data_IF_291425386170
#
_entry.id   IF_291425386170
#
_cell.length_a   1.000
_cell.length_b   1.000
_cell.length_c   1.000
_cell.angle_alpha   90.00
_cell.angle_beta   90.00
_cell.angle_gamma   90.00
#
_symmetry.space_group_name_H-M   'P 1'
#
loop_
_entity.id
_entity.type
_entity.pdbx_description
1 polymer ?
#
# COMPACT_ATOMS: atom_id res chain seq x y z
N UNK A 1 8.49 10.22 11.88
CA UNK A 1 7.42 9.40 10.74
C UNK A 1 8.22 8.72 9.61
N UNK A 2 8.40 7.34 9.64
CA UNK A 2 8.54 6.51 9.07
C UNK A 2 8.24 6.57 7.77
N UNK A 3 9.02 6.69 6.14
CA UNK A 3 8.75 6.82 5.06
C UNK A 3 7.94 5.95 4.74
N UNK A 4 8.12 4.49 5.30
CA UNK A 4 7.32 2.66 4.68
C UNK A 4 5.98 3.20 5.29
N UNK A 5 5.93 3.70 6.46
CA UNK A 5 4.37 4.03 7.47
C UNK A 5 3.58 4.73 6.50
N UNK A 6 3.85 5.92 6.25
CA UNK A 6 3.42 6.73 5.24
C UNK A 6 3.05 6.32 3.79
N UNK A 7 3.74 5.39 3.11
CA UNK A 7 3.31 4.81 1.65
C UNK A 7 2.49 3.71 1.94
N UNK A 8 2.88 3.10 3.12
CA UNK A 8 1.48 1.99 3.32
C UNK A 8 0.04 3.12 3.64
N UNK A 9 0.15 4.00 4.44
CA UNK A 9 -0.84 5.02 4.12
C UNK A 9 -1.64 5.01 3.05
N UNK A 10 -0.97 5.74 2.36
CA UNK A 10 -0.76 5.89 1.04
C UNK A 10 -1.68 4.72 -0.04
N UNK A 11 -0.86 3.75 0.24
CA UNK A 11 -1.41 2.34 -0.50
C UNK A 11 -3.05 2.11 -0.01
N UNK A 12 -3.45 2.12 1.19
CA UNK A 12 -4.48 1.61 1.97
C UNK A 12 -5.95 2.89 1.69
N UNK A 13 -5.26 3.77 1.26
CA UNK A 13 -6.29 5.35 0.77
C UNK A 13 -6.45 4.97 -0.32
N UNK A 14 -5.70 4.57 -1.64
CA UNK A 14 -5.68 3.85 -2.92
C UNK A 14 -6.99 2.45 -3.15
N UNK A 15 -6.33 1.36 -2.23
CA UNK A 15 -6.82 -0.16 -1.57
C UNK A 15 -8.46 -0.26 -1.24
N UNK A 16 -9.07 0.73 -0.36
CA UNK A 16 -10.01 0.79 0.30
C UNK A 16 -11.47 0.81 -0.44
N UNK A 17 -11.29 2.39 -1.41
CA UNK A 17 -12.45 2.56 -2.43
C UNK A 17 -12.67 1.88 -3.33
N UNK A 18 -11.56 0.99 -3.67
CA UNK A 18 -12.02 -0.25 -5.00
C UNK A 18 -13.10 -1.40 -4.11
N UNK A 19 -12.86 -1.60 -2.78
CA UNK A 19 -13.60 -2.45 -2.24
C UNK A 19 -15.67 -1.81 -2.37
N UNK A 20 -15.43 -0.52 -2.41
CA UNK A 20 -16.81 0.16 -2.61
C UNK A 20 -18.01 -0.60 -3.80
N UNK A 21 -18.99 -0.84 -3.92
CA UNK A 21 -19.89 -1.61 -4.30
C UNK A 21 -19.83 -1.08 -6.09
N UNK A 22 -19.74 0.43 -6.12
CA UNK A 22 -19.63 1.19 -7.10
C UNK A 22 -18.64 1.29 -8.42
N UNK A 23 -17.18 0.34 -7.63
CA UNK A 23 -16.38 -0.13 -9.00
C UNK A 23 -16.93 -1.46 -9.39
N UNK A 24 -17.60 -1.81 -9.27
CA UNK A 24 -17.88 -2.89 -10.20
C UNK A 24 -16.96 -4.55 -10.29
N UNK A 25 -16.21 -4.65 -9.11
CA UNK A 25 -15.29 -5.70 -9.07
C UNK A 25 -16.11 -7.14 -9.32
N UNK A 26 -15.47 -7.87 -10.40
CA UNK A 26 -15.74 -9.30 -10.16
C UNK A 26 -15.70 -9.84 -8.81
N UNK A 27 -16.14 -10.63 -8.09
CA UNK A 27 -16.52 -11.29 -6.98
C UNK A 27 -14.89 -11.78 -7.02
N UNK A 28 -14.08 -12.33 -7.70
CA UNK A 28 -12.77 -12.66 -7.58
C UNK A 28 -11.51 -11.82 -6.90
N UNK A 29 -11.46 -10.44 -7.63
CA UNK A 29 -10.75 -9.41 -7.93
C UNK A 29 -11.71 -9.37 -6.12
N UNK A 30 -12.31 -8.35 -6.27
CA UNK A 30 -13.28 -7.52 -4.75
C UNK A 30 -12.20 -9.25 -3.69
N UNK A 31 -12.18 -10.26 -3.41
CA UNK A 31 -12.06 -11.15 -2.76
C UNK A 31 -10.20 -10.99 -2.79
N UNK A 32 -9.92 -10.93 -3.21
CA UNK A 32 -8.00 -10.10 -3.92
C UNK A 32 -8.25 -8.91 -3.07
N UNK A 33 -8.51 -8.07 -3.68
CA UNK A 33 -8.48 -6.57 -3.31
C UNK A 33 -8.43 -6.48 -1.78
N UNK A 34 -9.44 -6.98 -0.98
CA UNK A 34 -10.26 -7.15 0.36
C UNK A 34 -8.61 -8.17 1.08
N UNK A 35 -8.42 -9.31 0.49
CA UNK A 35 -7.51 -9.62 0.91
C UNK A 35 -5.85 -8.96 1.32
N UNK A 36 -5.73 -7.91 0.06
CA UNK A 36 -4.20 -7.15 0.13
C UNK A 36 -4.77 -5.93 1.05
N UNK A 37 -6.39 -5.36 1.27
CA UNK A 37 -6.03 -4.67 2.26
C UNK A 37 -6.01 -4.93 3.55
N UNK A 38 -6.15 -6.32 3.51
CA UNK A 38 -5.94 -7.02 5.41
C UNK A 38 -4.51 -7.28 5.42
N UNK A 39 -3.66 -7.23 4.57
CA UNK A 39 -2.43 -7.48 4.71
C UNK A 39 -1.61 -5.96 4.89
N UNK A 40 -2.06 -4.49 3.97
CA UNK A 40 -1.57 -3.59 4.11
C UNK A 40 -1.66 -3.06 5.41
N UNK A 41 -2.78 -3.41 6.21
CA UNK A 41 -3.22 -3.29 7.24
C UNK A 41 -2.61 -3.95 8.51
N UNK A 42 -2.30 -4.93 8.54
CA UNK A 42 -1.40 -5.74 9.11
C UNK A 42 0.06 -5.24 8.88
N UNK A 43 0.79 -4.73 7.89
CA UNK A 43 2.08 -4.28 7.78
C UNK A 43 2.12 -3.22 8.36
N UNK A 44 1.00 -2.09 7.90
CA UNK A 44 1.10 -0.75 8.71
C UNK A 44 1.17 -0.91 10.36
N UNK A 45 0.08 -1.78 10.53
CA UNK A 45 0.78 -2.01 12.05
C UNK A 45 1.45 -2.74 12.85
N UNK A 46 2.71 -3.51 12.08
CA UNK A 46 3.71 -4.10 12.84
C UNK A 46 4.87 -2.85 12.48
N UNK A 47 4.81 -2.27 11.13
CA UNK A 47 5.74 -1.10 11.21
C UNK A 47 5.48 0.12 12.28
N UNK A 48 4.39 0.25 12.79
CA UNK A 48 3.92 1.44 12.84
C UNK A 48 4.24 0.90 14.56
N UNK A 49 4.47 -0.65 15.00
CA UNK A 49 5.31 -1.16 16.40
C UNK A 49 6.18 -0.90 16.55
N UNK A 50 7.12 -1.22 14.93
CA UNK A 50 8.82 -1.48 15.11
C UNK A 50 9.36 -0.06 15.15
N UNK A 51 8.62 0.85 14.41
CA UNK A 51 8.97 2.35 14.43
C UNK A 51 9.12 3.06 16.01
N UNK A 52 8.49 2.20 17.38
CA UNK A 52 8.56 2.70 18.48
C UNK A 52 9.93 2.14 19.32
N UNK A 53 10.38 1.20 18.82
CA UNK A 53 11.70 0.28 19.11
C UNK A 53 12.54 1.36 18.57
N UNK A 54 13.40 1.61 19.44
CA UNK A 54 14.94 2.28 19.62
C UNK A 54 15.72 1.51 18.44
N UNK A 55 16.27 2.55 18.24
CA UNK A 55 16.78 1.86 16.52
C UNK A 55 18.31 0.49 16.85
N UNK A 56 18.64 0.89 18.01
CA UNK A 56 20.07 0.33 19.19
C UNK A 56 19.67 -0.85 19.48
N UNK A 57 18.64 -1.45 19.52
CA UNK A 57 17.99 -2.32 19.81
C UNK A 57 17.09 -3.23 18.45
N UNK A 58 16.69 -2.47 17.42
CA UNK A 58 16.25 -3.34 16.98
C UNK A 58 17.14 -4.33 15.66
N UNK A 59 16.55 -5.27 15.22
CA UNK A 59 17.28 -6.57 15.21
C UNK A 59 17.93 -6.15 13.62
N UNK A 60 18.75 -6.86 12.94
CA UNK A 60 19.46 -6.25 11.46
C UNK A 60 18.49 -6.63 10.07
N UNK A 61 17.68 -8.12 10.94
CA UNK A 61 16.59 -8.27 9.78
C UNK A 61 15.83 -6.62 9.79
N UNK A 62 15.18 -6.38 10.89
CA UNK A 62 13.73 -5.03 10.90
C UNK A 62 14.96 -4.22 10.65
N UNK A 63 16.55 -3.89 11.03
CA UNK A 63 17.07 -2.98 9.56
C UNK A 63 16.53 -3.00 8.19
N UNK A 64 16.84 -4.38 7.76
CA UNK A 64 17.22 -4.10 6.19
C UNK A 64 15.74 -4.16 5.54
N UNK A 65 14.53 -4.41 6.14
CA UNK A 65 13.13 -4.66 5.64
C UNK A 65 12.47 -2.96 4.80
N UNK A 66 12.96 -1.89 5.24
CA UNK A 66 12.86 -0.61 4.55
C UNK A 66 12.79 -0.42 2.98
N UNK A 67 13.96 -1.14 2.78
CA UNK A 67 14.04 -0.82 1.01
C UNK A 67 12.70 -2.17 0.19
N UNK A 68 13.35 -2.99 0.59
CA UNK A 68 12.23 -3.68 -0.10
C UNK A 68 10.82 -4.04 0.03
N UNK A 69 10.19 -3.29 1.37
CA UNK A 69 9.11 -2.83 1.62
C UNK A 69 8.47 -2.15 0.68
N UNK A 70 9.31 -0.95 0.43
CA UNK A 70 9.17 0.30 -0.21
C UNK A 70 9.05 0.13 -1.58
N UNK A 71 9.86 -1.05 -2.51
CA UNK A 71 9.84 -1.70 -3.82
C UNK A 71 8.46 -2.12 -4.29
N UNK A 72 8.43 -2.82 -2.64
CA UNK A 72 6.99 -3.91 -3.18
C UNK A 72 5.70 -2.87 -3.25
N UNK A 73 5.65 -1.60 -2.39
CA UNK A 73 4.38 -0.53 -2.76
C UNK A 73 4.65 0.13 -3.75
N UNK A 74 5.97 0.20 -4.58
CA UNK A 74 5.69 1.12 -5.80
C UNK A 74 5.34 -0.23 -6.68
N UNK A 75 5.54 -1.28 -6.72
CA UNK A 75 4.53 -2.39 -7.68
C UNK A 75 3.65 -2.14 -7.55
N UNK A 76 2.51 -2.22 -6.16
CA UNK A 76 1.38 -2.31 -5.83
C UNK A 76 1.27 -1.09 -6.60
N UNK A 77 1.60 0.40 -6.00
CA UNK A 77 0.84 1.78 -6.67
C UNK A 77 0.98 1.07 -8.37
N UNK A 78 2.04 0.43 -8.89
CA UNK A 78 1.75 0.54 -10.76
C UNK A 78 0.46 -0.38 -11.20
N UNK A 79 0.59 -1.22 -10.12
CA UNK A 79 -0.21 -2.21 -10.83
C UNK A 79 -2.04 -1.72 -10.58
N UNK A 80 -2.25 -0.58 -9.47
CA UNK A 80 -3.39 -0.27 -9.00
C UNK A 80 -3.55 0.80 -9.81
N UNK A 81 -2.45 1.73 -10.46
CA UNK A 81 -2.99 2.79 -11.32
C UNK A 81 -3.04 2.38 -12.48
N UNK A 82 -2.51 1.20 -13.12
CA UNK A 82 -2.72 0.39 -14.34
C UNK A 82 -4.30 0.03 -14.16
N UNK A 83 -4.69 -0.50 -13.57
CA UNK A 83 -6.24 -1.02 -12.77
C UNK A 83 -6.97 0.24 -12.83
N UNK A 84 -6.89 1.56 -12.32
CA UNK A 84 -7.47 2.00 -12.37
C UNK A 84 -8.00 3.21 -13.36
N UNK A 85 -7.40 3.12 -14.28
CA UNK A 85 -6.90 3.85 -15.32
C UNK A 85 -8.01 2.94 -16.52
N UNK A 86 -8.18 1.72 -16.36
CA UNK A 86 -8.72 0.78 -17.25
C UNK A 86 -10.47 0.69 -17.10
N UNK A 87 -10.72 0.79 -15.36
CA UNK A 87 -12.16 0.83 -14.90
C UNK A 87 -12.46 2.16 -14.75
N UNK A 88 -11.69 3.39 -14.66
CA UNK A 88 -12.21 4.54 -14.62
C UNK A 88 -12.40 5.46 -15.78
N UNK A 89 -12.13 5.38 -16.63
CA UNK A 89 -11.80 5.85 -17.81
C UNK A 89 -11.33 7.22 -17.83
N UNK A 90 -9.87 7.35 -17.59
CA UNK A 90 -9.04 8.14 -17.84
C UNK A 90 -9.23 9.32 -17.31
N UNK A 91 -10.07 9.18 -15.86
CA UNK A 91 -9.84 10.43 -15.43
C UNK A 91 -8.30 11.16 -14.52
N UNK A 92 -8.15 12.17 -15.25
CA UNK A 92 -6.76 12.87 -14.04
C UNK A 92 -5.97 12.01 -13.77
N UNK A 93 -4.44 11.94 -14.01
CA UNK A 93 -3.21 11.36 -13.21
C UNK A 93 -3.62 12.65 -11.82
N UNK A 94 -3.63 11.80 -11.22
CA UNK A 94 -3.00 11.96 -9.37
C UNK A 94 -1.71 12.13 -9.99
N UNK A 95 -1.14 13.42 -9.49
CA UNK A 95 -0.09 13.41 -9.97
C UNK A 95 1.26 12.49 -9.00
N UNK A 96 2.18 11.99 -10.00
CA UNK A 96 3.09 10.82 -9.81
C UNK A 96 3.50 11.68 -8.37
N UNK A 97 3.06 11.09 -7.34
CA UNK A 97 3.91 11.39 -6.43
C UNK A 97 5.34 10.82 -5.89
N UNK A 98 6.03 10.65 -6.73
CA UNK A 98 7.42 10.00 -6.86
C UNK A 98 7.88 11.14 -5.88
N UNK A 99 7.81 10.59 -4.23
CA UNK A 99 8.02 11.71 -3.62
C UNK A 99 7.76 11.16 -2.15
N UNK A 100 8.27 9.79 -1.34
CA UNK A 100 8.39 9.13 -0.35
C UNK A 100 10.11 8.56 -0.95
#
# INVERSE_FOLDING_TARGET
>A
MDLVTGAMGALLAKVLPLLNDDYNLQKGMRDDVDSLSKELKSMHTALSKVSQVPRDKLDDQAKGWSRDFREASYDIEDILDAFLVRVGGGTDKLPRQRGW
#
